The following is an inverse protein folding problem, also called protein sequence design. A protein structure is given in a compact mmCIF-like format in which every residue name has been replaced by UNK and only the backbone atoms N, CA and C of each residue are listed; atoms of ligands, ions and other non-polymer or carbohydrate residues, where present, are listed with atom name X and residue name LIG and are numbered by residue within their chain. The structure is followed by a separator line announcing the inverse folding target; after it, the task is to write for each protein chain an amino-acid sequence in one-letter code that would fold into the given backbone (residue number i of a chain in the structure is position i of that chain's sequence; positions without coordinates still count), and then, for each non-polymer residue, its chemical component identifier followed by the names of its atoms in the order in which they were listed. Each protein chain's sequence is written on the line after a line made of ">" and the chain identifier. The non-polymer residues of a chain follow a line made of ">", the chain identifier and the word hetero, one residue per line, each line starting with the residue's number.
data_IF_801308564389
#
_entry.id   IF_801308564389
#
_cell.length_a   1.000
_cell.length_b   1.000
_cell.length_c   1.000
_cell.angle_alpha   90.00
_cell.angle_beta   90.00
_cell.angle_gamma   90.00
#
_symmetry.space_group_name_H-M   'P 1'
#
loop_
_entity.id
_entity.type
_entity.pdbx_description
1 polymer ?
#
# COMPACT_ATOMS: atom_id res chain seq x y z
N UNK A 1 6.05 -18.91 16.01
CA UNK A 1 6.66 -18.69 16.15
C UNK A 1 5.90 -18.33 18.10
N UNK A 2 6.16 -18.92 18.76
CA UNK A 2 5.10 -18.81 20.52
C UNK A 2 5.60 -17.41 20.42
N UNK A 3 4.54 -16.30 20.65
CA UNK A 3 4.27 -15.01 21.15
C UNK A 3 4.92 -14.69 21.72
N UNK A 4 5.53 -15.47 22.99
CA UNK A 4 6.48 -14.92 23.63
C UNK A 4 8.11 -14.55 23.32
N UNK A 5 8.76 -15.24 21.71
CA UNK A 5 9.25 -15.38 21.24
C UNK A 5 9.65 -13.84 20.29
N UNK A 6 7.73 -13.37 19.87
CA UNK A 6 8.21 -12.30 18.86
C UNK A 6 8.31 -10.52 20.23
N UNK A 7 8.18 -10.91 21.45
CA UNK A 7 7.95 -9.50 22.29
C UNK A 7 9.61 -9.58 22.64
N UNK A 8 10.32 -10.97 22.56
CA UNK A 8 11.47 -10.96 22.96
C UNK A 8 12.82 -10.58 21.74
N UNK A 9 12.03 -9.85 20.72
CA UNK A 9 12.81 -9.66 19.17
C UNK A 9 13.51 -8.06 19.94
N UNK A 10 14.55 -7.85 19.46
CA UNK A 10 14.78 -6.21 19.50
C UNK A 10 14.07 -5.48 18.33
N UNK A 11 13.75 -4.25 18.77
CA UNK A 11 12.75 -3.54 18.55
C UNK A 11 13.80 -2.85 16.79
N UNK A 12 13.03 -2.99 15.95
CA UNK A 12 13.72 -2.36 14.75
C UNK A 12 14.32 -1.25 14.90
N UNK A 13 15.66 -1.00 14.82
CA UNK A 13 16.33 0.45 14.44
C UNK A 13 15.41 1.41 13.68
N UNK A 14 15.77 2.67 14.06
CA UNK A 14 15.09 4.30 13.25
C UNK A 14 15.35 3.98 11.81
N UNK A 15 16.49 3.73 10.77
CA UNK A 15 16.47 3.90 9.84
C UNK A 15 15.73 2.73 9.04
N UNK A 16 15.70 1.11 9.22
CA UNK A 16 14.62 0.08 9.11
C UNK A 16 13.51 0.80 8.85
N UNK A 17 12.67 1.59 10.12
CA UNK A 17 11.55 1.75 10.13
C UNK A 17 11.25 3.05 8.67
N UNK A 18 12.50 3.91 8.21
CA UNK A 18 12.24 4.68 7.52
C UNK A 18 12.40 4.17 6.06
N UNK A 19 13.19 3.18 5.78
CA UNK A 19 13.48 2.68 4.30
C UNK A 19 11.75 1.62 4.14
N UNK A 20 11.17 0.93 5.31
CA UNK A 20 10.13 0.32 5.06
C UNK A 20 8.73 1.28 4.79
N UNK A 21 9.27 2.92 5.23
CA UNK A 21 8.15 3.29 4.61
C UNK A 21 8.30 3.99 3.60
N UNK A 22 9.52 4.07 3.30
CA UNK A 22 10.04 4.60 2.20
C UNK A 22 9.58 3.48 0.99
N UNK A 23 9.67 2.07 1.29
CA UNK A 23 9.27 1.32 0.29
C UNK A 23 8.16 1.46 0.10
N UNK A 24 7.46 1.58 1.04
CA UNK A 24 5.70 1.47 1.15
C UNK A 24 5.20 2.57 0.37
N UNK A 25 5.75 3.63 0.13
CA UNK A 25 5.36 5.21 -0.68
C UNK A 25 5.96 4.91 -1.85
N UNK A 26 7.19 4.08 -2.37
CA UNK A 26 7.15 3.63 -3.68
C UNK A 26 6.33 2.98 -4.10
N UNK A 27 5.46 1.78 -3.49
CA UNK A 27 5.02 0.66 -3.65
C UNK A 27 3.59 1.11 -4.17
N UNK A 28 3.15 2.18 -3.40
CA UNK A 28 1.77 3.45 -3.45
C UNK A 28 2.07 3.63 -4.40
N UNK A 29 3.09 4.75 -4.85
CA UNK A 29 2.79 5.50 -6.14
C UNK A 29 2.72 4.56 -7.18
N UNK A 30 3.56 3.43 -7.27
CA UNK A 30 3.76 2.40 -8.47
C UNK A 30 2.09 2.19 -8.34
N UNK A 31 1.55 1.64 -7.68
CA UNK A 31 0.07 0.63 -7.79
C UNK A 31 -0.70 2.19 -7.93
N UNK A 32 -1.12 3.30 -7.68
CA UNK A 32 -1.81 4.59 -7.52
C UNK A 32 -1.49 4.98 -9.44
N UNK A 33 -0.32 4.82 -9.63
CA UNK A 33 0.21 5.35 -11.61
C UNK A 33 -0.57 4.36 -12.27
N UNK A 34 -0.40 2.72 -12.14
CA UNK A 34 -1.02 2.21 -12.97
C UNK A 34 -2.26 2.09 -12.71
N UNK A 35 -3.02 2.43 -11.55
CA UNK A 35 -4.56 1.76 -11.46
C UNK A 35 -5.48 3.30 -12.39
N UNK A 36 -4.60 4.33 -12.12
CA UNK A 36 -4.94 5.55 -12.88
C UNK A 36 -4.90 5.82 -13.45
N UNK A 37 -3.47 5.68 -14.60
CA UNK A 37 -3.16 5.91 -15.65
C UNK A 37 -4.25 4.74 -16.54
N UNK A 38 -4.17 3.58 -16.26
CA UNK A 38 -4.58 2.09 -17.15
C UNK A 38 -6.46 2.49 -17.57
N UNK A 39 -6.72 2.83 -16.33
CA UNK A 39 -8.36 2.96 -17.05
C UNK A 39 -8.73 4.37 -17.49
N UNK A 40 -7.60 5.50 -17.15
CA UNK A 40 -7.61 7.14 -17.63
C UNK A 40 -7.54 6.63 -19.28
N UNK A 41 -6.07 6.65 -19.46
CA UNK A 41 -6.15 6.49 -20.68
C UNK A 41 -7.01 5.23 -21.79
N UNK A 42 -7.58 3.80 -20.83
CA UNK A 42 -8.60 3.34 -21.55
C UNK A 42 -9.80 4.08 -21.86
N UNK A 43 -10.35 4.73 -20.88
CA UNK A 43 -11.38 5.46 -20.72
C UNK A 43 -11.21 6.72 -22.38
N UNK A 44 -9.79 7.23 -22.30
CA UNK A 44 -9.64 8.47 -23.18
C UNK A 44 -9.70 7.88 -24.54
N UNK A 45 -8.68 6.74 -24.74
CA UNK A 45 -8.66 6.36 -26.20
C UNK A 45 -10.05 5.56 -26.67
N UNK A 46 -11.01 5.09 -25.99
CA UNK A 46 -12.26 3.79 -26.25
C UNK A 46 -13.34 5.02 -26.35
N UNK A 47 -13.57 6.16 -25.53
CA UNK A 47 -14.53 6.57 -25.29
C UNK A 47 -14.70 8.14 -25.37
N UNK A 48 -13.13 8.75 -25.52
CA UNK A 48 -13.38 10.20 -25.70
C UNK A 48 -13.52 11.01 -24.49
N UNK A 49 -13.44 10.31 -23.65
CA UNK A 49 -14.12 11.21 -22.47
C UNK A 49 -12.98 10.96 -21.13
N UNK A 50 -13.06 12.04 -20.37
CA UNK A 50 -12.35 12.31 -19.20
C UNK A 50 -12.83 12.32 -18.09
N UNK A 51 -12.74 11.79 -17.00
CA UNK A 51 -13.27 11.54 -15.86
C UNK A 51 -13.06 12.54 -14.73
N UNK A 52 -14.43 12.85 -14.40
CA UNK A 52 -14.35 14.20 -13.62
C UNK A 52 -13.19 14.32 -12.50
N UNK A 53 -12.59 15.29 -11.62
CA UNK A 53 -11.69 14.76 -10.75
C UNK A 53 -12.13 14.66 -9.51
N UNK A 54 -13.72 14.63 -9.48
CA UNK A 54 -14.21 14.31 -8.19
C UNK A 54 -14.00 12.88 -7.99
N UNK A 55 -14.66 12.15 -9.09
CA UNK A 55 -14.35 10.90 -9.13
C UNK A 55 -13.33 10.14 -9.00
N UNK A 56 -12.24 10.90 -9.84
CA UNK A 56 -10.68 10.14 -9.98
C UNK A 56 -10.18 10.01 -8.27
N UNK A 57 -10.89 11.36 -7.36
CA UNK A 57 -10.12 11.37 -5.76
C UNK A 57 -10.94 10.37 -4.90
N UNK A 58 -12.23 10.09 -5.53
CA UNK A 58 -12.91 8.79 -4.71
C UNK A 58 -12.14 7.44 -4.81
N UNK A 59 -12.05 7.67 -6.37
CA UNK A 59 -11.56 6.08 -7.07
C UNK A 59 -9.89 5.76 -6.23
N UNK A 60 -9.34 7.08 -6.02
CA UNK A 60 -7.95 7.16 -5.75
C UNK A 60 -8.13 6.68 -4.24
N UNK A 61 -8.32 7.36 -3.48
CA UNK A 61 -8.76 7.14 -2.09
C UNK A 61 -9.71 5.54 -1.76
N UNK A 62 -10.48 4.87 -2.70
CA UNK A 62 -10.89 3.70 -2.41
C UNK A 62 -9.61 2.70 -2.78
N UNK A 63 -9.30 2.37 -3.99
CA UNK A 63 -7.99 2.20 -4.40
C UNK A 63 -6.85 1.90 -3.21
N UNK A 64 -6.48 3.07 -2.49
CA UNK A 64 -6.07 2.86 -1.15
C UNK A 64 -6.08 2.66 -0.10
N UNK A 65 -7.42 2.54 0.33
CA UNK A 65 -8.22 2.02 1.36
C UNK A 65 -8.45 0.21 1.39
N UNK A 66 -8.75 -0.18 -0.29
CA UNK A 66 -8.75 -1.40 -0.39
C UNK A 66 -7.66 -2.16 -0.50
N UNK A 67 -6.15 -1.61 -1.05
CA UNK A 67 -5.05 -2.03 -0.51
C UNK A 67 -5.00 -2.12 0.57
N UNK A 68 -4.71 -1.62 1.50
CA UNK A 68 -4.36 -1.65 2.96
C UNK A 68 -5.33 -2.48 3.73
N UNK A 69 -6.92 -2.50 3.65
CA UNK A 69 -7.67 -3.14 4.02
C UNK A 69 -7.32 -4.95 3.69
N UNK A 70 -7.11 -5.16 2.74
CA UNK A 70 -6.86 -6.28 1.68
C UNK A 70 -5.38 -6.91 2.74
N UNK A 71 -4.25 -5.75 2.67
CA UNK A 71 -2.93 -6.68 3.05
C UNK A 71 -3.05 -6.42 4.42
N UNK A 72 -3.87 -5.61 5.32
CA UNK A 72 -4.39 -6.11 6.71
C UNK A 72 -5.11 -7.06 7.43
N UNK A 73 -6.10 -7.88 6.45
CA UNK A 73 -6.80 -8.79 6.58
C UNK A 73 -6.29 -9.84 6.44
N UNK A 74 -5.62 -9.94 5.02
CA UNK A 74 -4.60 -11.15 4.87
C UNK A 74 -3.72 -11.72 5.50
N UNK A 75 -2.77 -10.58 6.09
CA UNK A 75 -1.56 -10.78 6.87
C UNK A 75 -0.94 -10.08 7.98
N UNK A 76 -2.11 -9.00 8.65
CA UNK A 76 -1.96 -8.31 9.51
C UNK A 76 -0.28 -7.39 9.33
N UNK A 77 -0.48 -7.01 8.01
CA UNK A 77 1.09 -6.29 7.83
C UNK A 77 1.46 -6.21 6.07
N UNK A 78 1.55 -4.43 6.20
CA UNK A 78 1.97 -4.10 4.76
C UNK A 78 2.96 -4.99 3.71
N UNK A 79 3.00 -4.64 2.69
CA UNK A 79 3.66 -5.45 1.82
C UNK A 79 5.53 -5.17 2.02
N UNK A 80 5.60 -3.63 2.23
CA UNK A 80 6.41 -3.47 2.58
C UNK A 80 7.20 -4.08 4.29
N UNK A 81 6.00 -4.47 4.99
CA UNK A 81 6.62 -4.86 6.37
C UNK A 81 7.19 -6.35 5.72
N UNK A 82 6.13 -6.88 5.16
CA UNK A 82 6.55 -8.55 4.70
C UNK A 82 8.06 -8.32 4.21
N UNK A 83 8.30 -7.54 2.88
CA UNK A 83 9.72 -7.38 2.57
C UNK A 83 10.96 -7.50 3.44
N UNK A 84 11.00 -6.42 4.63
CA UNK A 84 11.72 -6.10 5.51
C UNK A 84 11.26 -6.85 6.67
N UNK A 85 10.80 -8.05 6.93
CA UNK A 85 10.41 -8.92 8.11
C UNK A 85 10.13 -8.27 9.03
N UNK A 86 9.24 -7.26 9.15
CA UNK A 86 8.81 -6.51 10.62
C UNK A 86 7.40 -6.77 10.96
N UNK A 87 7.20 -6.76 11.99
CA UNK A 87 6.05 -7.05 12.37
C UNK A 87 5.14 -6.27 13.39
N UNK A 88 4.00 -5.56 13.48
CA UNK A 88 3.35 -4.55 14.68
C UNK A 88 3.54 -5.89 15.33
N UNK A 89 3.49 -5.61 16.54
CA UNK A 89 3.09 -6.27 17.87
C UNK A 89 2.34 -5.37 19.15
N UNK A 90 1.30 -6.10 19.47
CA UNK A 90 0.56 -5.19 20.10
C UNK A 90 0.88 -5.17 21.89
#
# INVERSE_FOLDING_TARGET
>A
MNPAEINALPTPRFWRRVFCNLYEQLLLVGVLALTFMVPNLLIGVLFGIAIPSWLSFFYLYGVLGFYFVWYWRRNGQTLAMQTWRMQIVA
#
